data_IF_553606797876
#
_entry.id   IF_553606797876
#
_cell.length_a   1.000
_cell.length_b   1.000
_cell.length_c   1.000
_cell.angle_alpha   90.00
_cell.angle_beta   90.00
_cell.angle_gamma   90.00
#
_symmetry.space_group_name_H-M   'P 1'
#
loop_
_entity.id
_entity.type
_entity.pdbx_description
1 polymer ?
#
# COMPACT_ATOMS: atom_id res chain seq x y z
N UNK A 1 4.14 -89.15 -25.81
CA UNK A 1 6.03 -88.61 -24.52
C UNK A 1 5.86 -87.29 -25.13
N UNK A 2 5.60 -85.69 -24.68
CA UNK A 2 5.98 -85.44 -23.21
C UNK A 2 5.50 -84.07 -23.28
N UNK A 3 4.49 -83.96 -22.45
CA UNK A 3 3.59 -82.67 -22.18
C UNK A 3 4.63 -81.59 -21.78
N UNK A 4 4.89 -80.44 -22.88
CA UNK A 4 5.48 -79.42 -22.02
C UNK A 4 4.05 -78.37 -21.62
N UNK A 5 4.24 -78.43 -20.40
CA UNK A 5 3.28 -77.70 -19.44
C UNK A 5 3.25 -76.18 -19.27
N UNK A 6 2.85 -74.99 -19.76
CA UNK A 6 3.22 -73.84 -19.99
C UNK A 6 2.85 -73.44 -18.51
N UNK A 7 3.97 -72.45 -17.94
CA UNK A 7 3.66 -71.93 -16.60
C UNK A 7 3.16 -70.28 -16.43
N UNK A 8 2.32 -69.93 -15.32
CA UNK A 8 1.51 -68.84 -15.71
C UNK A 8 2.23 -67.59 -15.97
N UNK A 9 2.10 -66.77 -16.99
CA UNK A 9 2.69 -65.80 -16.63
C UNK A 9 1.97 -65.06 -15.71
N UNK A 10 3.03 -64.65 -14.83
CA UNK A 10 2.31 -63.14 -13.71
C UNK A 10 2.59 -61.97 -14.69
N UNK A 11 0.93 -61.57 -14.63
CA UNK A 11 0.43 -60.14 -14.89
C UNK A 11 0.53 -59.43 -13.93
N UNK A 12 1.83 -58.49 -13.77
CA UNK A 12 1.84 -57.69 -12.45
C UNK A 12 0.87 -56.36 -13.00
N UNK A 13 -0.47 -56.54 -12.19
CA UNK A 13 -1.51 -55.62 -12.26
C UNK A 13 -1.06 -53.92 -11.74
N UNK A 14 -0.14 -53.28 -12.69
CA UNK A 14 -0.19 -51.62 -12.01
C UNK A 14 -1.23 -51.23 -11.56
N UNK A 15 -1.44 -51.50 -10.45
CA UNK A 15 -2.91 -50.39 -9.57
C UNK A 15 -2.15 -48.82 -10.09
N UNK A 16 -2.99 -48.08 -11.11
CA UNK A 16 -2.70 -46.62 -11.34
C UNK A 16 -3.55 -45.88 -10.01
N UNK A 17 -3.05 -46.01 -8.93
CA UNK A 17 -3.32 -44.93 -7.50
C UNK A 17 -4.13 -43.53 -8.08
N UNK A 18 -5.07 -43.52 -8.21
CA UNK A 18 -5.57 -41.51 -9.05
C UNK A 18 -4.83 -40.87 -8.20
N UNK A 19 -3.74 -39.85 -8.43
CA UNK A 19 -3.73 -39.03 -7.88
C UNK A 19 -5.00 -38.39 -7.95
N UNK A 20 -5.64 -37.78 -7.17
CA UNK A 20 -6.27 -37.03 -6.58
C UNK A 20 -5.69 -35.55 -7.12
N UNK A 21 -6.21 -34.86 -7.63
CA UNK A 21 -5.59 -33.53 -7.74
C UNK A 21 -5.94 -32.54 -6.58
N UNK A 22 -5.27 -32.43 -5.47
CA UNK A 22 -5.51 -31.36 -4.76
C UNK A 22 -5.41 -29.92 -5.63
N UNK A 23 -6.67 -29.58 -5.69
CA UNK A 23 -6.84 -28.33 -6.01
C UNK A 23 -6.46 -27.42 -4.71
N UNK A 24 -4.76 -26.98 -4.98
CA UNK A 24 -4.24 -25.90 -4.02
C UNK A 24 -5.68 -24.90 -4.37
N UNK A 25 -6.26 -24.69 -3.61
CA UNK A 25 -7.51 -23.47 -3.27
C UNK A 25 -5.96 -22.43 -3.20
N UNK A 26 -5.94 -21.72 -4.16
CA UNK A 26 -5.00 -20.59 -4.08
C UNK A 26 -5.97 -19.81 -2.90
N UNK A 27 -5.41 -19.41 -1.62
CA UNK A 27 -5.59 -18.30 -0.91
C UNK A 27 -6.43 -17.46 -0.91
N UNK A 28 -7.64 -17.00 -0.65
CA UNK A 28 -8.58 -15.97 -0.92
C UNK A 28 -7.87 -14.80 -0.77
N UNK A 29 -7.57 -14.27 -1.43
CA UNK A 29 -6.88 -12.89 -1.48
C UNK A 29 -7.52 -11.45 -0.24
N UNK A 30 -7.15 -11.49 0.54
CA UNK A 30 -7.30 -11.24 1.91
C UNK A 30 -7.85 -9.92 1.80
N UNK A 31 -7.04 -9.16 1.18
CA UNK A 31 -7.16 -7.64 1.13
C UNK A 31 -7.52 -7.61 -0.78
N UNK A 32 -8.54 -6.17 -0.79
CA UNK A 32 -9.23 -5.92 -2.19
C UNK A 32 -8.18 -4.94 -2.29
N UNK A 33 -7.88 -4.01 -1.37
CA UNK A 33 -7.04 -2.66 -1.21
C UNK A 33 -6.25 -2.04 0.13
N UNK A 34 -5.45 -1.08 -0.19
CA UNK A 34 -4.78 -0.96 1.03
C UNK A 34 -4.77 0.88 0.88
N UNK A 35 -5.27 1.93 1.84
CA UNK A 35 -5.70 3.33 1.71
C UNK A 35 -4.54 3.68 3.00
N UNK A 36 -3.53 4.22 2.53
CA UNK A 36 -2.33 4.78 3.49
C UNK A 36 -2.35 6.44 3.67
N UNK A 37 -2.73 6.76 5.24
CA UNK A 37 -2.47 8.00 5.40
C UNK A 37 -1.37 8.04 6.41
N UNK A 38 -0.79 9.75 6.33
CA UNK A 38 -0.31 10.00 7.52
C UNK A 38 1.00 11.14 7.51
N UNK A 39 2.22 10.77 7.93
CA UNK A 39 3.03 11.90 7.68
C UNK A 39 4.21 10.92 6.87
N UNK A 40 5.76 11.70 7.11
CA UNK A 40 6.90 11.36 6.57
C UNK A 40 7.37 9.77 6.99
N UNK A 41 6.47 9.27 8.04
CA UNK A 41 6.73 7.84 8.41
C UNK A 41 5.95 7.03 7.01
N UNK A 42 4.79 7.31 6.71
CA UNK A 42 3.83 6.61 5.82
C UNK A 42 4.03 6.77 4.59
N UNK A 43 4.40 8.18 4.13
CA UNK A 43 5.00 9.19 2.69
C UNK A 43 5.68 8.24 1.44
N UNK A 44 5.27 7.93 0.46
CA UNK A 44 5.56 7.28 -0.18
C UNK A 44 6.26 8.41 -1.60
N UNK A 45 6.34 9.36 -1.35
CA UNK A 45 6.48 10.34 -2.54
C UNK A 45 5.46 11.46 -2.81
N UNK A 46 4.52 11.76 -2.18
CA UNK A 46 3.64 12.77 -1.93
C UNK A 46 4.32 14.11 -1.97
N UNK A 47 4.97 14.09 -1.32
CA UNK A 47 5.31 15.52 -1.33
C UNK A 47 6.60 16.07 -2.42
N UNK A 48 6.74 15.34 -3.54
CA UNK A 48 7.94 15.74 -4.40
C UNK A 48 7.00 16.45 -5.04
N UNK A 49 5.49 16.72 -5.29
CA UNK A 49 5.17 17.24 -6.26
C UNK A 49 4.64 18.34 -5.72
N UNK A 50 4.90 18.61 -4.40
CA UNK A 50 4.64 19.34 -3.62
C UNK A 50 5.77 21.20 -3.22
N UNK A 51 5.51 22.11 -3.33
CA UNK A 51 6.49 23.35 -2.94
C UNK A 51 6.50 23.15 -1.51
N UNK A 52 7.51 21.98 -0.84
CA UNK A 52 7.39 21.75 0.19
C UNK A 52 9.13 21.77 0.48
N UNK A 53 9.94 22.42 1.80
CA UNK A 53 10.56 21.60 1.90
C UNK A 53 10.93 20.20 2.44
N UNK A 54 9.73 19.72 3.01
CA UNK A 54 10.05 17.90 3.67
C UNK A 54 9.92 17.78 2.36
N UNK A 55 11.55 17.20 1.83
CA UNK A 55 11.27 16.09 0.70
C UNK A 55 12.43 15.16 1.35
N UNK A 56 12.43 13.67 0.38
CA UNK A 56 13.37 12.94 0.58
C UNK A 56 13.62 12.17 -0.90
N UNK A 57 14.09 12.99 -1.79
CA UNK A 57 13.86 13.06 -2.95
C UNK A 57 15.61 13.04 -3.66
N UNK A 58 16.52 13.04 -2.48
CA UNK A 58 17.56 13.37 -2.48
C UNK A 58 18.47 12.04 -2.11
N UNK A 59 19.79 12.07 -1.90
CA UNK A 59 20.52 10.45 -1.27
C UNK A 59 21.25 11.65 0.13
N UNK A 60 20.94 10.46 1.11
CA UNK A 60 20.95 8.82 1.22
C UNK A 60 19.78 7.95 1.27
N UNK A 61 18.64 9.37 0.60
CA UNK A 61 17.05 8.22 0.54
C UNK A 61 17.06 7.73 -0.35
N UNK A 62 16.57 6.24 -0.14
CA UNK A 62 16.11 5.18 -1.16
C UNK A 62 17.85 5.03 -1.37
N UNK A 63 18.61 4.93 -0.73
CA UNK A 63 19.42 4.16 -1.16
C UNK A 63 19.38 2.55 -1.20
N UNK A 64 18.40 1.89 -0.89
CA UNK A 64 18.30 0.47 -0.79
C UNK A 64 16.74 -0.11 -1.21
N UNK A 65 16.03 1.15 -1.70
CA UNK A 65 15.11 1.40 -2.41
C UNK A 65 15.27 1.13 -3.94
N UNK A 66 14.72 -0.02 -5.33
CA UNK A 66 15.35 -0.38 -6.28
C UNK A 66 15.19 0.89 -7.05
N UNK A 67 14.42 1.93 -7.11
CA UNK A 67 13.86 3.12 -7.57
C UNK A 67 14.73 3.75 -6.98
N UNK A 68 15.42 4.14 -6.18
CA UNK A 68 16.37 5.27 -5.80
C UNK A 68 15.70 6.34 -4.92
N UNK A 69 15.79 7.33 -4.83
CA UNK A 69 15.08 8.42 -3.74
C UNK A 69 13.72 8.65 -4.00
N UNK A 70 12.67 7.97 -4.08
CA UNK A 70 11.20 8.17 -3.91
C UNK A 70 10.75 9.30 -3.41
N UNK A 71 11.04 9.74 -2.69
CA UNK A 71 10.29 10.60 -1.35
C UNK A 71 10.03 9.89 -0.04
N UNK A 72 10.59 8.39 -0.15
CA UNK A 72 10.50 7.81 1.59
C UNK A 72 11.45 8.36 2.34
N UNK A 73 11.14 8.72 3.67
CA UNK A 73 11.71 9.40 4.47
C UNK A 73 12.89 8.12 5.19
N UNK A 74 13.13 7.21 4.62
CA UNK A 74 14.41 5.95 5.02
C UNK A 74 15.15 5.52 3.62
N UNK A 75 16.08 4.62 3.77
CA UNK A 75 16.70 4.41 3.03
C UNK A 75 15.83 3.65 1.87
N UNK A 76 15.02 2.43 2.11
CA UNK A 76 14.08 1.89 1.40
C UNK A 76 12.69 1.60 1.72
N UNK A 77 12.48 0.55 1.97
CA UNK A 77 10.38 0.31 2.36
C UNK A 77 9.91 1.19 3.32
N UNK A 78 9.33 1.80 3.19
CA UNK A 78 8.45 2.37 4.70
C UNK A 78 7.45 1.13 5.12
N UNK A 79 6.85 1.09 6.40
CA UNK A 79 5.95 0.40 7.06
C UNK A 79 5.09 -0.27 6.59
N UNK A 80 4.44 0.79 5.13
CA UNK A 80 3.41 1.07 4.52
C UNK A 80 3.68 -0.39 2.89
N UNK A 81 4.64 0.05 2.86
CA UNK A 81 5.49 -1.26 1.60
C UNK A 81 5.84 -2.94 2.27
N UNK A 82 5.90 -2.86 3.49
CA UNK A 82 6.31 -3.92 3.93
C UNK A 82 4.73 -4.67 4.32
N UNK A 83 3.71 -3.95 4.61
CA UNK A 83 2.23 -4.24 5.38
C UNK A 83 2.12 -4.44 3.47
N UNK A 84 2.13 -3.93 2.46
CA UNK A 84 1.93 -4.04 1.46
C UNK A 84 2.08 -5.58 0.72
N UNK A 85 3.50 -5.68 0.66
CA UNK A 85 3.78 -7.21 0.63
C UNK A 85 3.17 -8.34 1.52
N UNK A 86 3.24 -8.05 2.65
CA UNK A 86 2.48 -9.42 3.37
C UNK A 86 0.95 -9.04 3.21
N UNK A 87 0.39 -8.35 2.16
CA UNK A 87 -1.18 -8.26 1.86
C UNK A 87 -0.89 -8.91 0.90
N UNK A 88 0.12 -9.16 -0.18
CA UNK A 88 0.33 -9.54 -1.31
C UNK A 88 -0.42 -8.36 -2.50
N UNK A 89 -0.01 -7.06 -1.68
CA UNK A 89 -0.86 -5.57 -2.33
C UNK A 89 0.63 -5.11 -3.00
N UNK A 90 0.36 -4.54 -4.41
CA UNK A 90 1.33 -3.43 -4.55
C UNK A 90 2.09 -2.42 -4.31
N UNK A 91 3.17 -1.68 -4.46
CA UNK A 91 3.71 -0.38 -3.79
C UNK A 91 2.29 0.43 -3.99
N UNK A 92 1.96 0.88 -3.07
CA UNK A 92 0.49 1.99 -3.50
C UNK A 92 1.38 3.20 -4.10
N UNK A 93 1.01 3.69 -5.16
CA UNK A 93 0.98 4.96 -5.86
C UNK A 93 1.05 6.27 -4.72
N UNK A 94 1.34 6.99 -4.42
CA UNK A 94 1.61 8.30 -4.17
C UNK A 94 0.49 9.25 -4.45
N UNK A 95 -0.46 9.61 -4.10
CA UNK A 95 -1.77 10.51 -4.61
C UNK A 95 -1.41 11.77 -5.67
N UNK A 96 -0.48 13.11 -5.34
CA UNK A 96 0.08 13.62 -5.96
C UNK A 96 0.92 12.85 -7.63
N UNK A 97 1.28 11.76 -7.66
CA UNK A 97 1.90 11.58 -8.77
C UNK A 97 1.13 11.44 -10.08
N UNK A 98 1.72 12.21 -10.95
CA UNK A 98 0.69 12.66 -11.92
C UNK A 98 0.90 11.70 -13.34
N UNK A 99 2.05 10.54 -12.90
CA UNK A 99 2.21 9.50 -13.95
C UNK A 99 1.61 8.03 -13.25
N UNK A 100 0.58 7.99 -12.51
CA UNK A 100 -0.29 7.34 -12.07
C UNK A 100 -1.76 7.26 -12.73
N UNK A 101 -2.33 5.70 -13.02
CA UNK A 101 -2.96 5.57 -13.62
C UNK A 101 -4.46 5.68 -13.10
N UNK A 102 -5.83 5.29 -13.97
CA UNK A 102 -6.71 5.17 -13.15
C UNK A 102 -7.16 3.34 -12.27
N UNK A 103 -5.84 3.05 -13.29
CA UNK A 103 -6.15 1.27 -13.16
C UNK A 103 -5.40 1.05 -11.46
N UNK A 104 -4.31 1.93 -11.00
CA UNK A 104 -3.11 2.04 -10.13
C UNK A 104 -3.96 2.58 -8.80
N UNK A 105 -4.90 3.30 -9.00
CA UNK A 105 -5.70 2.95 -7.47
C UNK A 105 -6.68 2.37 -6.99
N UNK A 106 -6.92 1.06 -7.92
CA UNK A 106 -7.49 0.02 -7.39
C UNK A 106 -7.25 -0.88 -6.32
N UNK A 107 -5.84 -0.80 -6.26
CA UNK A 107 -5.06 -1.39 -4.87
C UNK A 107 -4.96 -0.76 -4.04
N UNK A 108 -5.60 0.91 -4.01
CA UNK A 108 -5.21 1.49 -3.14
C UNK A 108 -4.26 2.32 -3.47
N UNK A 109 -4.03 3.69 -2.79
CA UNK A 109 -3.13 4.57 -2.64
C UNK A 109 -2.57 5.00 -1.54
N UNK A 110 -1.33 5.59 -1.21
CA UNK A 110 -1.25 6.94 -0.47
C UNK A 110 -1.19 8.24 -0.15
N UNK A 111 -1.69 8.73 0.65
CA UNK A 111 -1.74 10.06 0.93
C UNK A 111 -1.30 10.46 2.20
N UNK A 112 -0.42 10.18 2.70
CA UNK A 112 0.74 10.54 3.62
C UNK A 112 1.09 11.34 3.11
N UNK A 113 1.58 12.88 3.65
CA UNK A 113 2.03 13.83 3.57
C UNK A 113 3.41 14.40 4.44
N UNK A 114 4.62 14.49 3.67
CA UNK A 114 5.93 14.83 5.41
C UNK A 114 5.05 16.27 5.72
N UNK A 115 5.74 16.31 7.09
CA UNK A 115 5.39 17.26 8.05
C UNK A 115 3.82 17.24 8.42
N UNK A 116 2.86 16.27 7.88
CA UNK A 116 1.61 16.89 8.47
C UNK A 116 1.25 16.23 9.92
N UNK A 117 0.55 16.84 10.19
CA UNK A 117 0.09 16.28 11.82
C UNK A 117 -2.00 16.17 11.87
N UNK A 118 -2.30 15.97 12.63
CA UNK A 118 -4.08 15.77 12.89
C UNK A 118 -4.37 17.18 12.53
N UNK A 119 -3.95 18.05 13.48
CA UNK A 119 -4.20 19.80 13.45
C UNK A 119 -4.00 20.29 11.67
N UNK A 120 -5.08 21.33 11.73
CA UNK A 120 -4.73 21.77 10.14
C UNK A 120 -3.11 22.34 10.15
N UNK A 121 -2.33 23.28 10.63
CA UNK A 121 -1.86 24.11 10.85
C UNK A 121 -0.40 23.47 10.98
N UNK A 122 -0.40 22.18 11.83
CA UNK A 122 0.93 21.62 11.52
C UNK A 122 1.80 21.16 10.44
N UNK A 123 3.21 21.49 10.55
CA UNK A 123 3.98 21.64 9.74
C UNK A 123 4.20 23.00 8.68
N UNK A 124 3.16 23.51 8.87
CA UNK A 124 2.82 24.74 7.65
C UNK A 124 4.23 25.58 7.47
N UNK A 125 4.86 25.48 8.16
CA UNK A 125 5.96 26.52 7.98
C UNK A 125 7.56 25.71 6.81
N UNK A 126 6.92 24.60 6.98
CA UNK A 126 7.94 23.54 5.91
C UNK A 126 7.27 23.98 4.75
N UNK A 127 6.09 24.59 4.40
CA UNK A 127 5.69 24.79 3.23
C UNK A 127 4.67 23.75 2.90
N UNK A 128 4.05 23.66 1.72
CA UNK A 128 3.06 22.45 1.22
C UNK A 128 2.96 21.85 1.86
N UNK A 129 2.11 20.62 2.13
CA UNK A 129 1.60 19.83 2.48
C UNK A 129 -0.07 18.77 2.92
N UNK A 130 0.13 18.17 2.50
CA UNK A 130 -1.50 17.41 2.79
C UNK A 130 -1.97 17.48 4.34
N UNK A 131 -2.69 17.95 4.71
CA UNK A 131 -2.81 18.00 5.98
C UNK A 131 -4.11 16.84 6.04
N UNK A 132 -4.14 16.80 7.57
CA UNK A 132 -5.04 15.43 7.54
C UNK A 132 -6.57 15.06 6.81
N UNK A 133 -6.54 16.55 6.87
CA UNK A 133 -8.51 17.07 6.12
C UNK A 133 -8.23 16.60 4.52
N UNK A 134 -7.13 17.17 4.29
CA UNK A 134 -7.10 17.25 2.61
C UNK A 134 -6.28 15.56 2.71
N UNK A 135 -6.31 15.02 2.97
CA UNK A 135 -5.42 13.74 2.74
C UNK A 135 -7.17 12.47 2.68
N UNK A 136 -7.81 12.89 3.65
CA UNK A 136 -9.42 12.72 3.68
C UNK A 136 -10.11 12.91 2.24
N UNK A 137 -9.73 13.87 2.31
CA UNK A 137 -11.03 14.29 0.73
C UNK A 137 -10.02 14.08 -0.44
N UNK A 138 -8.76 13.90 -0.51
CA UNK A 138 -7.91 13.19 -1.53
C UNK A 138 -8.09 11.82 -1.30
N UNK A 139 -8.81 11.24 -0.35
CA UNK A 139 -9.24 9.34 -0.43
C UNK A 139 -11.19 9.63 -0.96
N UNK A 140 -11.68 11.16 -0.30
CA UNK A 140 -12.75 10.64 -1.27
C UNK A 140 -13.29 11.27 -2.51
N UNK A 141 -11.74 12.45 -3.60
CA UNK A 141 -11.47 12.00 -5.06
C UNK A 141 -11.31 10.74 -5.43
N UNK A 142 -10.74 9.66 -4.45
CA UNK A 142 -10.03 8.51 -5.10
C UNK A 142 -11.38 7.18 -5.37
N UNK A 143 -12.14 7.64 -4.25
CA UNK A 143 -13.70 6.74 -4.05
C UNK A 143 -14.33 7.34 -5.41
N UNK A 144 -14.34 8.56 -5.75
CA UNK A 144 -15.50 9.09 -6.58
C UNK A 144 -14.83 8.68 -8.08
N UNK A 145 -13.10 8.52 -8.65
CA UNK A 145 -12.79 7.70 -9.18
C UNK A 145 -13.45 6.44 -9.64
N UNK A 146 -13.26 5.29 -8.44
CA UNK A 146 -13.04 4.46 -8.15
C UNK A 146 -14.93 3.87 -8.83
N UNK A 147 -16.01 4.88 -8.22
CA UNK A 147 -17.42 4.81 -9.03
C UNK A 147 -17.42 5.04 -9.77
N UNK A 148 -16.39 4.88 -10.86
CA UNK A 148 -16.37 5.57 -12.25
C UNK A 148 -16.14 4.46 -13.05
N UNK A 149 -15.25 3.20 -12.42
CA UNK A 149 -15.02 2.22 -12.99
C UNK A 149 -15.70 1.03 -12.65
N UNK A 150 -16.55 1.15 -11.55
CA UNK A 150 -17.07 -0.25 -11.35
C UNK A 150 -18.60 0.16 -10.20
N UNK A 151 -19.77 -0.82 -10.69
CA UNK A 151 -20.94 -0.59 -9.95
C UNK A 151 -20.18 -0.50 -8.69
N UNK A 152 -21.90 0.30 -8.07
CA UNK A 152 -22.04 -0.06 -6.35
C UNK A 152 -21.79 -1.21 -5.48
N UNK A 153 -22.28 -2.25 -6.23
CA UNK A 153 -22.44 -3.82 -5.55
C UNK A 153 -20.58 -4.17 -5.32
N UNK A 154 -20.07 -4.07 -6.31
CA UNK A 154 -18.62 -4.24 -6.55
C UNK A 154 -17.89 -3.72 -6.11
N UNK A 155 -18.50 -1.95 -6.08
CA UNK A 155 -17.58 -1.66 -5.17
C UNK A 155 -17.85 -1.30 -3.31
N UNK A 156 -18.40 -1.70 -2.86
CA UNK A 156 -19.06 -2.32 -1.48
C UNK A 156 -18.37 -3.23 -1.07
N UNK A 157 -18.27 -4.59 -2.21
CA UNK A 157 -17.66 -5.62 -1.97
C UNK A 157 -16.19 -5.44 -1.83
N UNK A 158 -15.56 -4.18 -2.97
CA UNK A 158 -14.23 -4.39 -2.74
C UNK A 158 -13.84 -3.43 -1.22
N UNK A 159 -14.83 -2.24 -0.71
CA UNK A 159 -14.35 -1.69 0.05
C UNK A 159 -14.33 -2.11 1.57
N UNK A 160 -15.26 -3.37 1.57
CA UNK A 160 -15.24 -4.08 2.79
C UNK A 160 -14.03 -5.10 3.04
N UNK A 161 -13.58 -5.09 2.20
CA UNK A 161 -12.20 -5.99 1.98
C UNK A 161 -11.06 -4.91 2.25
N UNK A 162 -11.01 -3.73 1.98
CA UNK A 162 -9.88 -3.05 2.20
C UNK A 162 -9.58 -2.54 3.26
N UNK A 163 -8.31 -2.39 3.80
CA UNK A 163 -7.37 -1.97 4.84
C UNK A 163 -7.09 -0.11 4.93
N UNK A 164 -7.64 -0.10 5.51
CA UNK A 164 -7.14 2.02 5.80
C UNK A 164 -6.08 2.39 7.00
N UNK A 165 -4.85 2.38 6.74
CA UNK A 165 -3.49 2.37 8.08
C UNK A 165 -3.55 4.39 7.86
N UNK A 166 -3.52 4.30 8.97
CA UNK A 166 -3.40 6.03 9.27
C UNK A 166 -2.05 6.27 10.65
N UNK A 167 -1.24 6.75 10.15
CA UNK A 167 0.01 7.18 11.40
C UNK A 167 0.79 8.32 11.33
N UNK A 168 -0.18 9.39 11.54
CA UNK A 168 0.21 10.76 12.49
C UNK A 168 -0.04 10.65 13.83
N UNK A 169 0.39 12.66 14.23
CA UNK A 169 0.28 13.12 15.10
C UNK A 169 1.96 13.29 15.84
N UNK A 170 2.58 12.79 15.15
CA UNK A 170 4.27 13.02 15.68
C UNK A 170 4.66 14.33 15.66
N UNK A 171 4.13 15.04 14.25
CA UNK A 171 4.12 16.44 13.74
C UNK A 171 3.53 17.52 14.77
N UNK A 172 2.32 17.06 15.24
CA UNK A 172 1.45 17.58 16.13
C UNK A 172 2.22 18.18 17.18
N UNK A 173 3.44 17.23 17.68
CA UNK A 173 4.15 17.20 19.15
C UNK A 173 5.35 18.53 18.23
N UNK A 174 5.89 18.18 17.26
CA UNK A 174 7.24 18.63 17.18
C UNK A 174 7.20 19.59 16.58
N UNK A 175 5.97 19.98 15.75
CA UNK A 175 5.99 20.83 14.58
C UNK A 175 4.64 21.95 14.49
N UNK A 176 4.21 21.40 16.05
CA UNK A 176 2.83 22.82 16.56
C UNK A 176 3.41 22.95 17.95
N UNK A 177 2.84 21.76 18.99
CA UNK A 177 3.14 22.06 20.59
C UNK A 177 4.12 22.58 21.13
N UNK A 178 5.45 22.32 20.63
CA UNK A 178 6.53 22.94 20.83
C UNK A 178 6.88 23.91 20.35
N UNK A 179 5.90 24.94 19.72
CA UNK A 179 6.76 25.65 18.43
C UNK A 179 5.60 26.82 19.26
N UNK A 180 5.35 26.95 20.13
CA UNK A 180 5.17 28.53 21.17
C UNK A 180 5.27 29.33 20.84
N UNK A 181 6.29 30.14 19.98
CA UNK A 181 5.90 31.35 18.47
C UNK A 181 5.44 31.62 17.78
N UNK A 182 5.23 30.28 16.69
CA UNK A 182 4.00 30.00 15.61
C UNK A 182 2.98 29.71 15.46
N UNK A 183 2.91 29.17 16.57
CA UNK A 183 0.74 28.66 16.37
C UNK A 183 0.34 29.38 17.37
N UNK A 184 -0.87 29.54 17.47
CA UNK A 184 -1.88 29.82 18.98
C UNK A 184 -2.58 28.83 19.73
N UNK A 185 -2.12 27.54 18.79
CA UNK A 185 -2.73 25.83 19.32
C UNK A 185 -2.21 25.21 20.34
N UNK A 186 -0.61 25.61 19.92
CA UNK A 186 0.49 25.63 20.63
C UNK A 186 0.51 25.65 22.01
N UNK A 187 0.68 24.93 23.28
CA UNK A 187 1.06 25.53 24.79
C UNK A 187 1.75 25.52 25.27
#
# INVERSE_FOLDING_TARGET
>A
MEKRRAGPIMMLLLSMAGLSSDKVMAAAVQFTAMYAFGDSLTDSGNNNYLNSLAKANYVPYGVDFYQGPSGRFCNGRTIIDYLGDLLELPLLPAYSNPFASSRDILKGVNYASAAAGILEETGQTLGERFSFSQQVQNFESTLSELRKQMHDQELNQHLTKALAVLILGSNDYINNYLLSSLYTTSY
#
